data_IF_844208430797
#
_entry.id   IF_844208430797
#
_cell.length_a   1.000
_cell.length_b   1.000
_cell.length_c   1.000
_cell.angle_alpha   90.00
_cell.angle_beta   90.00
_cell.angle_gamma   90.00
#
_symmetry.space_group_name_H-M   'P 1'
#
loop_
_entity.id
_entity.type
_entity.pdbx_description
1 polymer ?
#
# COMPACT_ATOMS: atom_id res chain seq x y z
N UNK A 1 15.68 -26.39 0.95
CA UNK A 1 14.73 -26.22 1.74
C UNK A 1 14.33 -25.76 1.79
N UNK A 2 13.77 -25.44 2.45
CA UNK A 2 13.13 -25.43 2.77
C UNK A 2 12.60 -24.65 2.77
N UNK A 3 12.11 -24.46 3.46
CA UNK A 3 11.23 -24.17 3.52
C UNK A 3 10.75 -23.62 3.64
N UNK A 4 11.30 -23.45 3.33
CA UNK A 4 10.09 -22.11 3.17
C UNK A 4 9.08 -21.87 3.75
N UNK A 5 9.49 -21.99 4.61
CA UNK A 5 7.89 -21.90 5.35
C UNK A 5 7.25 -20.74 4.86
N UNK A 6 6.32 -20.99 4.98
CA UNK A 6 5.25 -19.74 4.59
C UNK A 6 4.97 -18.87 5.64
N UNK A 7 5.57 -18.02 5.83
CA UNK A 7 5.28 -16.65 6.66
C UNK A 7 4.32 -15.98 6.16
N UNK A 8 3.59 -15.20 6.93
CA UNK A 8 2.30 -14.30 6.91
C UNK A 8 3.17 -13.28 6.10
N UNK A 9 4.43 -12.78 6.23
CA UNK A 9 5.21 -11.00 6.01
C UNK A 9 5.41 -12.20 4.48
N UNK A 10 5.30 -13.43 3.97
CA UNK A 10 6.02 -13.59 2.70
C UNK A 10 5.27 -13.05 1.78
N UNK A 11 6.02 -12.11 0.39
CA UNK A 11 5.49 -11.52 -0.33
C UNK A 11 5.22 -10.02 0.10
N UNK A 12 5.22 -9.72 1.21
CA UNK A 12 5.13 -8.41 2.03
C UNK A 12 6.24 -7.74 2.24
N UNK A 13 6.66 -6.70 1.74
CA UNK A 13 8.15 -5.96 2.40
C UNK A 13 7.50 -4.82 2.43
N UNK A 14 8.09 -4.48 3.89
CA UNK A 14 7.72 -3.03 4.56
C UNK A 14 8.97 -2.34 4.68
N UNK A 15 8.86 -1.14 4.12
CA UNK A 15 10.12 0.09 4.19
C UNK A 15 9.67 0.85 4.81
N UNK A 16 10.57 2.06 5.14
CA UNK A 16 10.47 2.75 5.75
C UNK A 16 9.75 4.26 4.82
N UNK A 17 9.44 5.83 5.42
CA UNK A 17 9.51 6.59 3.87
C UNK A 17 10.18 7.00 3.13
N UNK A 18 11.59 7.04 3.61
CA UNK A 18 12.69 7.39 2.43
C UNK A 18 12.85 6.35 1.25
N UNK A 19 12.56 5.00 1.83
CA UNK A 19 13.01 4.01 0.49
C UNK A 19 11.42 4.31 0.05
N UNK A 20 10.30 4.08 0.29
CA UNK A 20 9.17 4.08 -0.21
C UNK A 20 9.43 5.23 -1.40
N UNK A 21 9.17 6.37 -0.81
CA UNK A 21 9.39 7.33 -1.79
C UNK A 21 10.48 7.49 -2.95
N UNK A 22 12.11 7.04 -2.66
CA UNK A 22 12.72 6.51 -3.61
C UNK A 22 12.17 5.58 -4.84
N UNK A 23 11.31 4.62 -4.68
CA UNK A 23 10.78 3.52 -5.05
C UNK A 23 9.60 4.01 -5.92
N UNK A 24 8.69 4.44 -4.99
CA UNK A 24 7.48 5.20 -5.86
C UNK A 24 7.88 6.67 -6.92
N UNK A 25 9.35 7.02 -6.81
CA UNK A 25 9.25 8.02 -7.85
C UNK A 25 9.80 7.50 -9.14
N UNK A 26 10.13 6.17 -9.27
CA UNK A 26 10.35 5.99 -10.30
C UNK A 26 9.45 5.44 -11.25
N UNK A 27 9.44 5.90 -12.54
CA UNK A 27 8.37 5.11 -13.44
C UNK A 27 7.05 4.83 -12.72
N UNK A 28 6.34 4.26 -13.28
CA UNK A 28 4.49 4.30 -13.16
C UNK A 28 4.81 2.73 -12.06
N UNK A 29 4.48 3.33 -10.75
CA UNK A 29 4.22 2.30 -10.22
C UNK A 29 2.39 2.00 -9.87
N UNK A 30 2.02 0.94 -9.17
CA UNK A 30 0.96 0.87 -8.34
C UNK A 30 1.07 1.25 -7.19
N UNK A 31 0.00 2.49 -6.76
CA UNK A 31 -0.15 3.34 -5.83
C UNK A 31 -1.03 2.75 -5.26
N UNK A 32 -1.27 2.20 -3.97
CA UNK A 32 -2.84 2.29 -3.47
C UNK A 32 -2.89 2.88 -2.22
N UNK A 33 -3.99 3.40 -1.45
CA UNK A 33 -4.50 4.00 -0.13
C UNK A 33 -5.54 3.45 0.21
N UNK A 34 -5.01 2.76 1.66
CA UNK A 34 -6.46 1.71 1.72
C UNK A 34 -7.15 2.30 2.92
N UNK A 35 -7.13 3.58 2.83
CA UNK A 35 -7.77 4.39 3.89
C UNK A 35 -9.18 4.87 3.74
N UNK A 36 -9.82 5.07 4.36
CA UNK A 36 -11.69 5.84 4.03
C UNK A 36 -11.01 6.99 2.97
N UNK A 37 -12.66 7.18 2.39
CA UNK A 37 -12.23 8.00 1.41
C UNK A 37 -12.44 9.39 2.06
N UNK A 38 -12.68 9.65 3.27
CA UNK A 38 -12.86 11.42 3.65
C UNK A 38 -11.29 11.21 3.99
N UNK A 39 -10.38 10.48 4.42
CA UNK A 39 -8.95 10.18 5.11
C UNK A 39 -8.17 11.22 3.77
N UNK A 40 -8.61 9.85 2.26
CA UNK A 40 -8.06 10.35 1.10
C UNK A 40 -8.03 11.85 0.62
N UNK A 41 -9.45 12.47 0.99
CA UNK A 41 -9.62 13.47 0.59
C UNK A 41 -9.32 14.52 1.08
N UNK A 42 -8.20 14.48 2.91
CA UNK A 42 -8.21 15.66 3.28
C UNK A 42 -6.32 15.43 2.66
N UNK A 43 -5.91 14.65 2.43
CA UNK A 43 -4.88 14.28 1.52
C UNK A 43 -4.40 12.97 1.70
N UNK A 44 -3.38 12.84 0.61
CA UNK A 44 -2.74 11.25 0.14
C UNK A 44 -1.58 11.62 -0.96
N UNK A 45 -0.92 10.64 -1.05
CA UNK A 45 0.40 10.61 -1.62
C UNK A 45 0.07 10.89 -2.92
N UNK A 46 0.93 11.64 -3.70
CA UNK A 46 -0.15 11.76 -5.30
C UNK A 46 0.26 10.88 -6.00
N UNK A 47 -0.96 10.47 -7.11
CA UNK A 47 -1.03 9.33 -7.87
C UNK A 47 -1.67 8.18 -7.53
N UNK A 48 -2.33 8.17 -5.85
CA UNK A 48 -2.12 6.77 -5.42
C UNK A 48 -3.82 7.17 -5.58
N UNK A 49 -4.73 5.72 -5.67
CA UNK A 49 -6.00 5.22 -5.74
C UNK A 49 -6.34 4.82 -4.31
N UNK A 50 -7.31 5.02 -3.99
CA UNK A 50 -8.17 4.77 -3.03
C UNK A 50 -9.02 3.63 -3.06
N UNK A 51 -8.73 3.22 -2.48
CA UNK A 51 -10.06 1.55 -2.06
C UNK A 51 -9.94 1.49 -0.47
N UNK A 52 -10.66 1.39 0.25
CA UNK A 52 -10.73 1.64 1.55
C UNK A 52 -10.53 0.07 2.15
N UNK A 53 -10.67 -0.52 2.78
CA UNK A 53 -10.24 -2.08 2.89
C UNK A 53 -10.69 -2.34 3.12
N UNK A 54 -11.92 -1.65 4.42
CA UNK A 54 -13.40 -1.97 5.32
C UNK A 54 -14.44 -2.13 3.75
N UNK A 55 -13.75 -2.24 2.50
CA UNK A 55 -15.23 -2.46 1.64
C UNK A 55 -15.16 -3.83 1.48
N UNK A 56 -16.77 -4.17 1.58
CA UNK A 56 -16.91 -5.67 1.20
C UNK A 56 -16.51 -6.20 0.05
N UNK A 57 -16.63 -5.94 -0.68
CA UNK A 57 -15.27 -5.96 -1.87
C UNK A 57 -14.00 -5.59 -2.36
N UNK A 58 -13.35 -5.69 -1.02
CA UNK A 58 -12.16 -4.70 -1.16
C UNK A 58 -11.19 -5.68 -2.22
N UNK A 59 -11.15 -6.76 -1.85
CA UNK A 59 -9.93 -7.66 -2.92
C UNK A 59 -10.42 -7.62 -4.52
N UNK A 60 -11.81 -8.12 -4.95
CA UNK A 60 -12.32 -7.66 -5.95
C UNK A 60 -11.92 -6.59 -7.22
N UNK A 61 -12.35 -5.39 -6.23
CA UNK A 61 -11.86 -4.02 -6.39
C UNK A 61 -11.07 -3.81 -7.09
N UNK A 62 -9.83 -4.35 -5.98
CA UNK A 62 -8.16 -4.24 -6.26
C UNK A 62 -7.95 -5.46 -7.58
N UNK A 63 -8.16 -6.42 -7.99
CA UNK A 63 -8.35 -7.31 -8.66
C UNK A 63 -9.03 -6.44 -10.28
N UNK A 64 -9.75 -5.32 -10.32
CA UNK A 64 -9.86 -5.36 -11.65
C UNK A 64 -9.51 -3.94 -11.97
N UNK A 65 -8.55 -3.07 -10.44
CA UNK A 65 -7.93 -2.07 -10.78
C UNK A 65 -6.20 -2.17 -10.86
N UNK A 66 -5.76 -3.35 -10.48
CA UNK A 66 -4.03 -3.54 -10.29
C UNK A 66 -3.86 -4.64 -11.22
N UNK A 67 -2.79 -4.44 -11.48
CA UNK A 67 -2.05 -5.94 -11.84
C UNK A 67 -1.22 -6.85 -11.61
N UNK A 68 -1.33 -7.87 -11.46
CA UNK A 68 -0.64 -8.94 -10.51
C UNK A 68 1.37 -8.78 -11.15
N UNK A 69 1.73 -8.46 -11.96
CA UNK A 69 2.89 -8.81 -12.70
C UNK A 69 3.55 -7.57 -12.16
N UNK A 70 3.13 -6.32 -11.47
CA UNK A 70 3.72 -5.68 -10.34
C UNK A 70 3.25 -5.34 -9.06
N UNK A 71 4.72 -4.89 -8.14
CA UNK A 71 3.56 -5.04 -6.88
C UNK A 71 2.81 -3.74 -6.73
N UNK A 72 2.02 -3.90 -5.61
CA UNK A 72 1.29 -2.93 -5.51
C UNK A 72 2.03 -1.97 -4.12
N UNK A 73 2.39 -0.61 -4.25
CA UNK A 73 2.70 -0.22 -3.11
C UNK A 73 1.61 0.29 -2.34
N UNK A 74 1.38 0.32 -1.65
CA UNK A 74 0.21 0.56 -0.67
C UNK A 74 0.62 1.38 1.03
N UNK A 75 -0.25 1.98 1.40
CA UNK A 75 -0.03 2.56 2.92
C UNK A 75 -1.68 2.67 3.90
N UNK A 76 -1.11 3.24 4.21
CA UNK A 76 -2.59 3.58 5.45
C UNK A 76 -2.20 4.58 6.31
N UNK A 77 -3.11 5.07 7.44
CA UNK A 77 -2.37 6.45 8.42
C UNK A 77 -1.19 5.87 9.32
N UNK A 78 -1.10 4.43 10.03
CA UNK A 78 -0.03 4.31 10.51
C UNK A 78 0.62 2.80 10.18
N UNK A 79 0.23 2.07 9.53
CA UNK A 79 0.55 1.12 9.41
C UNK A 79 -0.26 -0.44 9.37
N UNK A 80 -1.37 -0.13 10.48
CA UNK A 80 -1.85 -1.43 11.03
C UNK A 80 -3.49 -1.69 9.50
N UNK A 81 -3.76 -0.92 8.98
CA UNK A 81 -4.93 -1.36 8.41
C UNK A 81 -3.91 -1.90 6.88
N UNK A 82 -3.19 -1.43 6.46
CA UNK A 82 -2.42 -1.56 5.20
C UNK A 82 -1.33 -3.30 5.48
N UNK A 83 -1.34 -3.22 6.57
CA UNK A 83 -0.69 -4.67 6.78
C UNK A 83 -2.17 -5.84 6.73
N UNK A 84 -3.40 -5.56 7.01
CA UNK A 84 -3.97 -6.33 6.90
C UNK A 84 -4.85 -6.62 5.04
N UNK A 85 -4.89 -5.10 4.59
CA UNK A 85 -5.12 -4.99 3.27
C UNK A 85 -3.87 -5.68 2.56
N UNK A 86 -2.62 -5.78 3.15
CA UNK A 86 -1.37 -6.62 2.01
C UNK A 86 -1.66 -8.10 2.55
N UNK A 87 -1.77 -8.62 3.74
CA UNK A 87 -2.32 -10.08 3.90
C UNK A 87 -3.30 -10.71 2.69
N UNK A 88 -4.44 -9.71 3.02
CA UNK A 88 -5.53 -10.22 2.02
C UNK A 88 -5.15 -10.23 0.46
N UNK A 89 -4.19 -9.25 -0.31
CA UNK A 89 -3.77 -9.28 -1.34
C UNK A 89 -2.48 -10.40 -1.79
N UNK A 90 -1.59 -10.52 -0.45
CA UNK A 90 -0.97 -11.70 -1.00
C UNK A 90 -1.08 -12.74 -1.43
N UNK A 91 -2.65 -13.06 -0.58
CA UNK A 91 -2.96 -14.50 -0.96
C UNK A 91 -3.87 -14.83 -2.00
N UNK A 92 -4.19 -12.96 -3.08
CA UNK A 92 -4.69 -13.14 -4.39
C UNK A 92 -3.59 -13.26 -5.47
N UNK A 93 -1.84 -13.49 -5.08
CA UNK A 93 -0.90 -13.76 -5.60
C UNK A 93 -0.23 -12.13 -6.17
N UNK A 94 -0.21 -11.50 -5.46
CA UNK A 94 -0.11 -9.72 -5.63
C UNK A 94 1.41 -9.60 -4.62
N UNK A 95 2.37 -9.32 -5.22
CA UNK A 95 3.49 -8.86 -4.20
C UNK A 95 3.67 -7.34 -4.19
N UNK A 96 3.63 -6.94 -2.73
CA UNK A 96 3.41 -6.19 -1.85
C UNK A 96 3.95 -5.66 -1.29
N UNK A 97 4.05 -3.72 -1.47
CA UNK A 97 5.25 -2.78 -0.71
C UNK A 97 4.77 -1.95 -0.09
N UNK A 98 4.74 -2.29 1.73
CA UNK A 98 4.12 -1.43 2.70
C UNK A 98 4.59 -0.38 3.00
N UNK A 99 4.30 0.68 3.05
CA UNK A 99 4.81 2.09 3.81
C UNK A 99 4.23 1.61 5.16
N UNK A 100 5.81 1.58 6.22
CA UNK A 100 5.71 0.74 7.45
C UNK A 100 4.88 1.60 8.43
N UNK A 101 5.58 3.24 8.63
CA UNK A 101 4.99 4.11 8.79
C UNK A 101 3.58 4.61 8.59
N UNK A 102 2.80 4.58 7.24
CA UNK A 102 2.21 4.95 6.55
C UNK A 102 2.24 6.58 6.69
N UNK A 103 1.36 7.20 5.90
CA UNK A 103 0.98 8.47 5.66
C UNK A 103 1.69 9.80 6.73
N UNK A 104 1.31 8.71 8.19
CA UNK A 104 2.16 9.76 9.37
C UNK A 104 3.33 9.86 9.22
N UNK A 105 3.78 8.84 9.30
CA UNK A 105 5.16 8.69 8.78
C UNK A 105 6.12 9.55 7.84
N UNK A 106 5.23 9.25 6.48
CA UNK A 106 5.55 10.16 5.55
C UNK A 106 5.44 11.59 5.41
N UNK A 107 4.52 12.38 6.40
CA UNK A 107 4.55 13.77 6.47
C UNK A 107 5.31 13.98 7.79
N UNK A 108 5.80 13.05 8.80
CA UNK A 108 6.43 13.42 9.65
C UNK A 108 8.23 13.55 8.91
N UNK A 109 8.44 12.91 8.36
CA UNK A 109 9.35 12.87 6.99
C UNK A 109 9.71 13.81 6.66
N UNK A 110 8.89 15.15 6.30
CA UNK A 110 8.70 16.34 5.82
C UNK A 110 8.60 16.04 4.16
N UNK A 111 7.85 14.99 3.70
CA UNK A 111 7.77 14.83 2.53
C UNK A 111 6.03 15.27 1.69
N UNK A 112 6.11 15.07 0.74
CA UNK A 112 4.75 16.29 0.05
C UNK A 112 3.30 15.24 0.10
N UNK A 113 2.36 15.98 0.40
CA UNK A 113 0.93 15.27 0.42
C UNK A 113 0.09 15.87 -0.76
N UNK A 114 -1.10 15.47 -1.50
CA UNK A 114 -2.10 16.10 -2.50
C UNK A 114 -2.85 15.90 -1.65
N UNK A 115 -3.72 16.97 -2.17
CA UNK A 115 -5.83 16.99 -1.68
C UNK A 115 -6.35 17.10 -3.43
N UNK A 116 -5.56 16.07 -4.20
CA UNK A 116 -6.66 16.74 -5.56
C UNK A 116 -7.12 15.31 -5.96
#
# INVERSE_FOLDING_TARGET
MLIGSCHASEGIKSVDSATFKAEISSASVQLLDVRTADEFAKGHLEKSINIDVHESHFTQIVKERFDKSQPIYLYCRSGKRSMMAAQLLVKEGYQIVNLKDGILGWMDAGYPISQE
#
